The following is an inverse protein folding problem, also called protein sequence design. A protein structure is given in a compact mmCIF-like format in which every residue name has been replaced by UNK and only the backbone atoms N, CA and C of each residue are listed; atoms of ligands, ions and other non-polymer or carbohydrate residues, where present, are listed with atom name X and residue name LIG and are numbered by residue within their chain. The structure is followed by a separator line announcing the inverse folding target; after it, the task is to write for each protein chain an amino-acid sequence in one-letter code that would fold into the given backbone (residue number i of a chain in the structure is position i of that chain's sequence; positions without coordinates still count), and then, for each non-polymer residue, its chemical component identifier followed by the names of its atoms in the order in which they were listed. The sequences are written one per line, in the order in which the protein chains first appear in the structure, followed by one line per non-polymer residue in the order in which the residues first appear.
data_IF_810092025185
#
_entry.id   IF_810092025185
#
_cell.length_a   1.000
_cell.length_b   1.000
_cell.length_c   1.000
_cell.angle_alpha   90.00
_cell.angle_beta   90.00
_cell.angle_gamma   90.00
#
_symmetry.space_group_name_H-M   'P 1'
#
loop_
_entity.id
_entity.type
_entity.pdbx_description
1 polymer ?
#
# COMPACT_ATOMS: atom_id res chain seq x y z
N UNK A 1 -0.61 7.13 -39.98
CA UNK A 1 -0.95 6.05 -39.53
C UNK A 1 0.39 5.45 -38.83
N UNK A 2 0.33 4.98 -37.68
CA UNK A 2 1.46 4.26 -37.35
C UNK A 2 0.68 2.78 -37.73
N UNK A 3 1.93 2.16 -38.09
CA UNK A 3 1.69 0.92 -38.68
C UNK A 3 1.27 -0.32 -36.84
N UNK A 4 -0.32 -0.50 -37.31
CA UNK A 4 -0.63 -1.29 -35.99
C UNK A 4 0.30 -2.87 -35.84
N UNK A 5 1.83 -2.80 -35.09
CA UNK A 5 2.29 -3.87 -35.30
C UNK A 5 1.91 -4.95 -34.29
N UNK A 6 1.14 -5.86 -34.84
CA UNK A 6 0.79 -7.03 -34.19
C UNK A 6 1.56 -7.97 -33.36
N UNK A 7 1.56 -8.30 -32.33
CA UNK A 7 1.99 -9.06 -31.42
C UNK A 7 1.02 -10.43 -31.16
N UNK A 8 2.04 -12.02 -31.73
CA UNK A 8 1.21 -13.03 -31.25
C UNK A 8 2.26 -13.55 -30.05
N UNK A 9 1.48 -14.22 -28.68
CA UNK A 9 1.87 -15.15 -28.28
C UNK A 9 1.09 -16.61 -28.72
N UNK A 10 2.36 -17.55 -28.72
CA UNK A 10 2.01 -18.93 -29.02
C UNK A 10 2.40 -19.64 -27.75
N UNK A 11 1.08 -20.69 -27.44
CA UNK A 11 1.79 -21.98 -26.47
C UNK A 11 1.51 -21.57 -25.05
N UNK A 12 0.59 -20.44 -24.73
CA UNK A 12 0.24 -19.59 -23.57
C UNK A 12 0.01 -20.99 -22.40
N UNK A 13 -0.02 -21.10 -21.47
CA UNK A 13 -1.03 -21.51 -20.43
C UNK A 13 -1.53 -20.61 -19.80
N UNK A 14 -2.59 -19.73 -20.43
CA UNK A 14 -3.81 -18.80 -19.66
C UNK A 14 -4.17 -18.95 -18.60
N UNK A 15 -4.14 -18.16 -17.36
CA UNK A 15 -4.89 -17.54 -16.36
C UNK A 15 -5.34 -15.95 -16.56
N UNK A 16 -6.38 -16.02 -17.12
CA UNK A 16 -7.42 -14.90 -18.08
C UNK A 16 -7.87 -13.90 -16.60
N UNK A 17 -7.61 -14.19 -15.14
CA UNK A 17 -8.57 -13.62 -14.44
C UNK A 17 -10.12 -14.08 -14.20
N UNK A 18 -10.65 -14.50 -14.87
CA UNK A 18 -12.00 -15.06 -14.60
C UNK A 18 -12.10 -15.76 -13.12
N UNK A 19 -11.02 -16.80 -12.69
CA UNK A 19 -11.15 -17.53 -11.72
C UNK A 19 -11.49 -18.94 -12.37
N UNK A 20 -11.70 -19.45 -13.40
CA UNK A 20 -11.45 -20.38 -14.61
C UNK A 20 -10.27 -21.40 -14.49
N UNK A 21 -9.84 -22.55 -14.70
CA UNK A 21 -8.41 -22.84 -14.38
C UNK A 21 -8.14 -22.46 -15.88
N UNK A 22 -6.55 -22.67 -15.79
CA UNK A 22 -5.84 -22.82 -16.81
C UNK A 22 -6.00 -23.12 -17.47
N UNK A 23 -5.97 -22.83 -19.06
CA UNK A 23 -6.02 -23.51 -20.75
C UNK A 23 -4.99 -23.02 -21.42
N UNK A 24 -4.64 -23.82 -22.36
CA UNK A 24 -3.60 -23.57 -23.51
C UNK A 24 -4.56 -22.59 -24.32
N UNK A 25 -4.02 -21.57 -24.81
CA UNK A 25 -4.25 -20.38 -25.97
C UNK A 25 -3.20 -19.53 -26.42
N UNK A 26 -3.47 -18.98 -27.44
CA UNK A 26 -2.66 -17.90 -28.39
C UNK A 26 -3.39 -16.91 -27.90
N UNK A 27 -3.03 -15.68 -27.75
CA UNK A 27 -3.59 -14.14 -27.80
C UNK A 27 -2.69 -13.40 -28.78
N UNK A 28 -3.25 -12.23 -29.48
CA UNK A 28 -2.82 -11.43 -30.27
C UNK A 28 -3.38 -10.06 -29.32
N UNK A 29 -2.28 -9.52 -29.92
CA UNK A 29 -2.79 -7.38 -29.49
C UNK A 29 -2.12 -6.81 -30.64
N UNK A 30 -2.72 -5.61 -30.65
CA UNK A 30 -2.09 -4.57 -31.54
C UNK A 30 -2.18 -3.30 -30.98
N UNK A 31 -0.32 -2.64 -31.04
CA UNK A 31 -0.68 -1.66 -29.98
C UNK A 31 -0.81 -2.26 -28.58
N UNK A 32 -1.58 -1.44 -28.14
CA UNK A 32 -2.10 -1.57 -26.58
C UNK A 32 -3.69 -2.16 -26.31
N UNK A 33 -4.11 -2.93 -27.20
CA UNK A 33 -5.71 -4.12 -27.37
C UNK A 33 -5.23 -5.37 -27.86
N UNK A 34 -6.09 -5.95 -26.62
CA UNK A 34 -5.95 -7.32 -27.01
C UNK A 34 -7.02 -7.64 -28.13
N UNK A 35 -6.80 -8.29 -29.32
CA UNK A 35 -7.62 -8.24 -30.81
C UNK A 35 -8.14 -9.88 -30.29
N UNK A 36 -7.77 -10.51 -29.97
CA UNK A 36 -7.64 -12.16 -30.05
C UNK A 36 -7.14 -13.06 -29.09
N UNK A 37 -8.00 -13.85 -28.00
CA UNK A 37 -7.77 -14.77 -26.91
C UNK A 37 -8.89 -16.20 -27.59
N UNK A 38 -7.63 -17.49 -28.12
CA UNK A 38 -8.49 -18.51 -28.83
C UNK A 38 -7.13 -19.63 -28.09
N UNK A 39 -8.23 -20.65 -28.91
CA UNK A 39 -7.27 -22.39 -28.67
C UNK A 39 -5.86 -22.16 -29.55
N UNK A 40 -4.89 -23.09 -28.77
CA UNK A 40 -3.76 -22.90 -30.00
C UNK A 40 -3.85 -23.23 -31.32
N UNK A 41 -3.21 -22.18 -31.96
CA UNK A 41 -3.62 -22.29 -33.67
C UNK A 41 -4.47 -21.33 -34.44
N UNK A 42 -5.77 -21.06 -33.12
CA UNK A 42 -6.63 -19.78 -33.74
C UNK A 42 -6.14 -18.42 -34.16
N UNK A 43 -4.75 -17.96 -34.17
CA UNK A 43 -4.49 -17.13 -34.91
C UNK A 43 -2.85 -17.26 -35.44
N UNK A 44 -3.02 -16.70 -36.80
CA UNK A 44 -1.94 -16.65 -37.84
C UNK A 44 -0.80 -15.69 -37.42
N UNK A 45 0.04 -16.36 -37.14
CA UNK A 45 1.36 -15.92 -37.04
C UNK A 45 2.48 -15.11 -38.54
N UNK A 46 1.42 -15.44 -39.55
CA UNK A 46 1.82 -14.96 -40.67
C UNK A 46 2.42 -13.51 -40.96
N UNK A 47 1.54 -12.39 -40.06
CA UNK A 47 2.12 -11.62 -40.80
C UNK A 47 1.89 -10.32 -39.44
N UNK A 48 2.32 -10.79 -38.17
CA UNK A 48 2.75 -10.60 -36.80
C UNK A 48 4.08 -10.23 -37.15
N UNK A 49 3.91 -8.89 -36.47
CA UNK A 49 5.35 -8.14 -36.65
C UNK A 49 6.35 -8.67 -35.31
N UNK A 50 5.64 -9.25 -34.08
CA UNK A 50 6.88 -10.07 -33.10
C UNK A 50 5.68 -11.30 -32.66
N UNK A 51 6.49 -12.37 -32.71
CA UNK A 51 5.61 -13.83 -32.33
C UNK A 51 6.67 -14.46 -30.95
N UNK A 52 5.96 -14.39 -29.63
CA UNK A 52 6.18 -15.19 -28.53
C UNK A 52 5.96 -16.36 -28.43
N UNK A 53 6.78 -17.29 -28.66
CA UNK A 53 6.53 -18.38 -28.16
C UNK A 53 6.64 -18.60 -26.68
N UNK A 54 5.40 -19.22 -25.81
CA UNK A 54 5.40 -19.01 -24.45
C UNK A 54 5.87 -20.36 -23.74
N UNK A 55 5.88 -21.03 -24.77
CA UNK A 55 6.38 -23.05 -24.07
C UNK A 55 6.02 -23.35 -23.03
N UNK A 56 4.73 -23.28 -23.45
CA UNK A 56 3.84 -23.97 -22.21
C UNK A 56 3.91 -23.19 -20.64
N UNK A 57 4.44 -21.39 -20.75
CA UNK A 57 4.35 -20.94 -19.87
C UNK A 57 3.82 -20.09 -19.36
N UNK A 58 2.99 -19.70 -18.27
CA UNK A 58 2.43 -18.92 -17.00
C UNK A 58 2.03 -17.79 -18.29
N UNK A 59 0.76 -17.38 -18.85
CA UNK A 59 0.48 -16.12 -19.14
C UNK A 59 -0.76 -15.64 -18.48
N UNK A 60 -0.50 -14.09 -18.01
CA UNK A 60 -1.71 -13.66 -17.36
C UNK A 60 -1.50 -12.40 -17.51
N UNK A 61 -2.88 -11.29 -17.39
CA UNK A 61 -3.13 -10.33 -17.52
C UNK A 61 -2.05 -9.82 -16.55
N UNK A 62 -1.31 -8.59 -16.70
CA UNK A 62 -0.66 -7.48 -15.92
C UNK A 62 -1.08 -7.64 -14.10
N UNK A 63 -0.41 -7.60 -13.49
CA UNK A 63 -0.70 -7.79 -12.12
C UNK A 63 -1.19 -6.47 -11.49
N UNK A 64 -2.54 -6.30 -10.67
CA UNK A 64 -3.11 -4.89 -10.28
C UNK A 64 -2.40 -4.72 -8.72
N UNK A 65 -1.70 -3.99 -8.63
CA UNK A 65 -1.25 -3.97 -6.59
C UNK A 65 -2.50 -2.59 -5.99
N UNK A 66 -3.27 -3.03 -5.50
CA UNK A 66 -4.36 -2.22 -5.28
C UNK A 66 -3.99 -1.40 -3.96
N UNK A 67 -2.69 -1.70 -3.09
CA UNK A 67 -2.22 -1.29 -1.79
C UNK A 67 -0.79 -0.87 -1.94
N UNK A 68 -0.60 0.49 -2.41
CA UNK A 68 0.66 1.02 -2.70
C UNK A 68 0.38 2.42 -2.04
N UNK A 69 1.75 2.84 -1.52
CA UNK A 69 2.40 4.61 -1.88
C UNK A 69 3.66 5.18 -1.98
N UNK A 70 2.86 5.15 -3.45
CA UNK A 70 3.60 5.71 -4.75
C UNK A 70 3.48 6.96 -4.61
N UNK A 71 2.42 7.69 -3.88
CA UNK A 71 1.83 9.13 -3.90
C UNK A 71 3.05 10.18 -3.67
N UNK A 72 4.27 10.25 -2.89
CA UNK A 72 5.02 11.38 -3.28
C UNK A 72 6.31 10.72 -5.17
N UNK A 73 6.82 9.43 -4.95
CA UNK A 73 7.40 8.67 -5.84
C UNK A 73 6.83 8.79 -7.61
N UNK A 74 5.23 8.82 -7.45
CA UNK A 74 4.89 8.87 -8.51
C UNK A 74 5.08 10.31 -9.53
N UNK A 75 5.47 11.28 -8.57
CA UNK A 75 6.32 12.62 -8.95
C UNK A 75 7.62 13.03 -9.75
N UNK A 76 8.58 11.93 -9.25
CA UNK A 76 9.70 12.02 -10.07
C UNK A 76 10.33 10.62 -10.39
N UNK A 77 9.62 9.58 -9.73
CA UNK A 77 10.31 8.11 -10.83
C UNK A 77 9.27 7.56 -11.10
N UNK A 78 9.34 7.41 -13.13
CA UNK A 78 8.62 7.19 -13.92
C UNK A 78 8.83 5.38 -14.38
N UNK A 79 9.36 5.07 -13.26
CA UNK A 79 9.53 3.24 -13.43
C UNK A 79 8.44 2.85 -12.63
N UNK A 80 8.47 3.69 -11.24
CA UNK A 80 6.98 3.68 -9.87
C UNK A 80 7.90 2.20 -9.54
N UNK A 81 9.38 1.69 -8.80
CA UNK A 81 10.03 0.68 -8.61
C UNK A 81 10.02 0.67 -6.93
N UNK A 82 9.80 -0.89 -6.58
CA UNK A 82 9.87 -2.10 -7.52
C UNK A 82 8.60 -2.88 -7.91
N UNK A 83 7.49 -1.97 -7.75
CA UNK A 83 6.37 -2.84 -8.30
C UNK A 83 6.81 -3.12 -10.14
N UNK A 84 6.58 -2.39 -10.93
CA UNK A 84 7.14 -2.44 -12.30
C UNK A 84 8.26 -3.65 -12.10
N UNK A 85 9.19 -4.06 -11.35
CA UNK A 85 10.36 -5.19 -11.80
C UNK A 85 9.42 -6.30 -11.47
N UNK A 86 8.04 -6.41 -10.78
CA UNK A 86 7.55 -7.49 -10.17
C UNK A 86 6.62 -8.39 -11.07
N UNK A 87 6.04 -7.27 -12.75
CA UNK A 87 5.30 -7.65 -13.46
C UNK A 87 3.85 -6.93 -13.06
N UNK A 88 4.40 -5.95 -12.19
CA UNK A 88 2.57 -5.23 -11.67
C UNK A 88 2.82 -3.95 -13.23
N UNK A 89 1.64 -3.82 -13.60
CA UNK A 89 1.31 -2.78 -14.58
C UNK A 89 0.45 -2.17 -14.34
N UNK A 90 -0.46 -1.71 -13.10
CA UNK A 90 -1.04 -0.79 -12.25
C UNK A 90 -0.87 -0.73 -11.21
N UNK A 91 -0.66 0.12 -10.18
CA UNK A 91 -0.95 0.23 -8.56
C UNK A 91 -1.77 1.49 -8.41
N UNK A 92 -2.32 1.50 -6.98
CA UNK A 92 -3.32 2.30 -6.45
C UNK A 92 -2.52 2.71 -5.16
N UNK A 93 -2.68 4.33 -5.13
CA UNK A 93 -2.21 4.88 -4.46
C UNK A 93 -3.03 6.41 -3.74
N UNK A 94 -2.68 6.85 -2.41
CA UNK A 94 -3.54 7.08 -1.34
C UNK A 94 -4.05 6.45 -0.52
N UNK A 95 -3.92 5.05 -0.14
CA UNK A 95 -3.73 4.45 0.57
C UNK A 95 -3.99 5.00 2.01
N UNK A 96 -4.70 4.46 3.39
CA UNK A 96 -4.41 4.59 4.60
C UNK A 96 -4.79 5.83 4.82
N UNK A 97 -5.46 6.59 4.06
CA UNK A 97 -5.98 8.11 4.78
C UNK A 97 -4.67 8.80 4.86
N UNK A 98 -3.30 8.55 4.10
CA UNK A 98 -2.35 9.14 3.76
C UNK A 98 -2.13 9.47 2.68
N UNK A 99 -1.64 10.42 1.90
CA UNK A 99 -0.93 11.09 0.71
C UNK A 99 -1.06 13.13 0.87
N UNK A 100 -0.73 13.44 -0.41
CA UNK A 100 -0.19 14.57 -0.84
C UNK A 100 -1.14 15.52 -1.58
N UNK A 101 -2.40 14.98 -1.25
CA UNK A 101 -3.26 15.98 -1.79
C UNK A 101 -4.78 15.68 -1.32
N UNK A 102 -5.44 17.16 -1.04
CA UNK A 102 -5.05 18.02 -1.51
C UNK A 102 -4.36 18.96 -0.44
N UNK A 103 -3.28 19.70 -0.65
CA UNK A 103 -2.37 20.03 0.17
C UNK A 103 -2.12 21.58 0.04
N UNK A 104 -2.39 22.30 0.83
CA UNK A 104 -1.41 24.06 1.42
C UNK A 104 -0.33 23.84 1.45
N UNK A 105 0.12 25.57 0.80
CA UNK A 105 1.51 25.04 0.32
C UNK A 105 2.33 25.62 2.76
N UNK A 106 1.66 25.63 3.52
CA UNK A 106 1.90 25.76 4.80
C UNK A 106 2.03 24.07 5.51
N UNK A 107 1.48 23.00 5.19
CA UNK A 107 1.31 22.60 5.04
C UNK A 107 2.30 20.71 4.65
N UNK A 108 2.71 21.71 3.62
CA UNK A 108 4.10 20.15 2.93
C UNK A 108 4.92 19.52 3.70
N UNK A 109 5.10 20.13 5.00
CA UNK A 109 6.28 19.61 5.30
C UNK A 109 5.68 18.59 6.59
N UNK A 110 4.55 19.43 6.93
CA UNK A 110 3.59 18.05 8.41
C UNK A 110 3.32 16.85 7.28
N UNK A 111 2.30 17.11 5.73
CA UNK A 111 2.28 16.15 5.19
C UNK A 111 3.24 14.80 5.16
N UNK A 112 4.88 15.23 4.61
CA UNK A 112 5.89 14.72 4.39
C UNK A 112 6.27 14.19 5.72
N UNK A 113 6.49 14.69 7.04
CA UNK A 113 6.06 13.85 8.38
C UNK A 113 5.39 12.71 8.83
N UNK A 114 3.79 13.16 8.07
CA UNK A 114 2.57 12.11 8.27
C UNK A 114 3.27 11.06 7.40
N UNK A 115 3.69 10.76 6.58
CA UNK A 115 4.33 9.95 5.32
C UNK A 115 4.97 9.13 6.01
N UNK A 116 5.84 9.96 6.08
CA UNK A 116 7.44 9.52 6.86
C UNK A 116 7.29 8.45 8.28
N UNK A 117 5.99 8.67 8.77
CA UNK A 117 6.22 8.29 10.38
C UNK A 117 5.25 7.16 9.82
N UNK A 118 4.17 7.00 8.87
CA UNK A 118 3.54 5.92 8.72
C UNK A 118 3.79 5.07 7.71
N UNK A 119 4.94 5.19 6.73
CA UNK A 119 5.45 4.31 5.96
C UNK A 119 6.63 3.85 5.55
N UNK A 120 7.41 4.94 6.91
CA UNK A 120 8.79 4.77 6.72
C UNK A 120 9.51 5.41 5.61
N UNK A 121 9.29 5.68 4.89
CA UNK A 121 9.44 6.74 3.42
C UNK A 121 10.03 7.74 4.16
N UNK A 122 11.61 8.15 4.01
CA UNK A 122 12.89 9.17 4.31
C UNK A 122 11.89 10.42 3.70
N UNK A 123 11.92 11.28 5.24
CA UNK A 123 11.71 12.74 4.83
C UNK A 123 11.81 13.59 3.30
N UNK A 124 13.80 13.54 3.37
CA UNK A 124 14.62 13.69 2.91
C UNK A 124 14.46 13.37 1.78
N UNK A 125 14.02 12.27 1.13
CA UNK A 125 13.90 12.05 -0.65
C UNK A 125 12.49 12.60 -1.08
N UNK A 126 11.18 12.54 0.05
CA UNK A 126 10.21 13.27 -0.30
C UNK A 126 10.15 14.74 -0.47
N UNK A 127 11.05 15.69 0.54
CA UNK A 127 11.17 17.04 0.62
C UNK A 127 12.49 17.11 -0.93
N UNK A 128 13.12 16.63 -1.54
CA UNK A 128 13.85 16.17 -2.98
C UNK A 128 12.90 16.10 -4.04
N UNK A 129 11.95 15.45 -3.91
CA UNK A 129 11.19 14.46 -4.91
C UNK A 129 10.28 15.67 -5.08
N UNK A 130 9.11 15.99 -4.12
CA UNK A 130 8.41 16.52 -4.67
C UNK A 130 8.22 17.59 -4.95
N UNK A 131 7.47 18.33 -6.35
CA UNK A 131 7.67 19.48 -6.87
C UNK A 131 6.53 20.24 -6.30
N UNK A 132 5.67 19.88 -5.82
CA UNK A 132 4.43 20.71 -5.38
C UNK A 132 3.73 21.58 -6.38
N UNK A 133 3.26 21.05 -7.02
CA UNK A 133 2.54 21.89 -8.38
C UNK A 133 1.24 21.75 -8.11
N UNK A 134 0.73 22.11 -7.51
CA UNK A 134 -0.79 21.56 -6.51
C UNK A 134 -1.18 22.20 -5.23
N UNK A 135 -2.55 22.29 -5.45
CA UNK A 135 -3.22 23.02 -3.56
C UNK A 135 -4.44 21.61 -3.97
N UNK A 136 -4.97 21.53 -5.23
CA UNK A 136 -6.16 20.76 -4.97
C UNK A 136 -5.72 18.96 -5.44
N UNK A 137 -6.88 18.75 -5.19
CA UNK A 137 -6.71 16.84 -5.84
C UNK A 137 -6.96 17.12 -7.26
N UNK A 138 -7.85 17.61 -7.62
CA UNK A 138 -7.86 18.05 -9.32
C UNK A 138 -5.89 18.07 -10.01
N UNK A 139 -5.82 19.43 -9.63
CA UNK A 139 -4.44 19.93 -9.66
C UNK A 139 -3.21 18.71 -9.83
N UNK A 140 -3.27 17.91 -8.50
CA UNK A 140 -2.40 16.66 -8.48
C UNK A 140 -2.25 15.47 -9.48
N UNK A 141 -3.72 15.26 -9.98
CA UNK A 141 -4.30 14.43 -10.95
C UNK A 141 -3.01 15.15 -12.78
N UNK A 142 -3.82 16.49 -12.27
CA UNK A 142 -3.07 17.09 -13.53
C UNK A 142 -1.46 16.71 -13.30
N UNK A 143 -0.92 17.27 -12.14
CA UNK A 143 0.55 17.27 -12.27
C UNK A 143 1.36 15.96 -12.12
N UNK A 144 0.40 14.13 -11.87
CA UNK A 144 1.17 13.26 -12.47
C UNK A 144 0.76 13.34 -13.96
N UNK A 145 -0.59 13.61 -14.11
CA UNK A 145 -0.61 13.43 -15.42
C UNK A 145 0.60 13.46 -16.78
N UNK A 146 0.98 14.67 -16.48
CA UNK A 146 2.02 15.52 -17.48
C UNK A 146 3.13 14.41 -17.55
N UNK A 147 3.48 13.32 -16.29
CA UNK A 147 4.78 12.39 -16.65
C UNK A 147 4.39 11.47 -16.84
N UNK A 148 5.51 10.69 -17.74
CA UNK A 148 5.56 9.20 -18.38
C UNK A 148 5.87 8.76 -17.30
N UNK A 149 4.40 7.63 -17.20
CA UNK A 149 5.35 6.29 -16.57
C UNK A 149 5.46 5.12 -17.28
N UNK A 150 5.67 4.16 -16.65
CA UNK A 150 5.55 2.87 -17.07
C UNK A 150 4.70 1.75 -16.95
N UNK A 151 4.43 1.76 -15.77
CA UNK A 151 2.98 1.33 -15.95
C UNK A 151 1.75 2.25 -14.85
N UNK A 152 0.37 1.67 -15.11
CA UNK A 152 -0.42 2.16 -14.82
C UNK A 152 -0.63 2.98 -13.56
N UNK A 153 -1.39 3.92 -13.14
CA UNK A 153 -1.58 4.16 -11.41
C UNK A 153 -2.84 4.78 -11.05
N UNK A 154 -3.55 4.71 -10.56
CA UNK A 154 -4.82 5.22 -10.09
C UNK A 154 -4.82 5.82 -8.35
N UNK A 155 -4.83 6.46 -7.85
CA UNK A 155 -5.07 7.09 -6.55
C UNK A 155 -6.39 7.70 -5.95
N UNK A 156 -6.64 7.46 -4.70
CA UNK A 156 -7.42 7.73 -3.88
C UNK A 156 -7.43 9.50 -3.08
N UNK A 157 -8.32 10.02 -2.86
CA UNK A 157 -7.93 11.14 -1.67
C UNK A 157 -7.98 10.56 -0.28
N UNK A 158 -7.09 10.97 0.14
CA UNK A 158 -5.91 10.71 1.55
C UNK A 158 -7.19 11.50 2.75
N UNK A 159 -7.89 11.12 3.88
CA UNK A 159 -8.56 11.62 4.77
C UNK A 159 -7.60 12.43 5.39
N UNK A 160 -6.02 12.35 6.29
CA UNK A 160 -5.11 13.30 6.86
C UNK A 160 -5.10 14.29 6.24
N UNK A 161 -4.68 14.06 4.40
CA UNK A 161 -4.44 15.52 3.79
C UNK A 161 -5.97 16.27 3.48
N UNK A 162 -6.95 15.60 3.84
CA UNK A 162 -8.09 16.46 3.58
C UNK A 162 -8.44 16.72 4.62
N UNK A 163 -8.69 16.42 5.95
CA UNK A 163 -9.05 17.13 7.35
C UNK A 163 -8.13 17.74 7.61
N UNK A 164 -6.56 18.14 7.32
CA UNK A 164 -5.63 19.21 7.54
C UNK A 164 -5.68 19.97 6.43
N UNK A 165 -6.33 19.75 5.28
CA UNK A 165 -6.83 20.90 4.23
C UNK A 165 -8.16 21.95 4.72
N UNK A 166 -8.92 21.29 5.30
CA UNK A 166 -10.05 21.91 5.62
C UNK A 166 -10.32 22.39 6.99
N UNK A 167 -9.98 21.83 7.89
CA UNK A 167 -9.67 22.00 9.57
C UNK A 167 -8.67 22.81 9.80
N UNK A 168 -7.57 22.64 8.70
CA UNK A 168 -6.17 22.60 9.68
C UNK A 168 -5.77 22.07 10.64
N UNK A 169 -4.90 22.98 11.73
CA UNK A 169 -4.25 22.12 13.32
C UNK A 169 -5.37 21.48 13.85
N UNK A 170 -6.50 21.77 13.43
CA UNK A 170 -8.01 20.71 14.27
C UNK A 170 -8.09 19.72 13.67
N UNK A 171 -8.25 19.68 11.71
CA UNK A 171 -8.15 18.07 11.63
C UNK A 171 -7.11 17.86 11.77
N UNK A 172 -5.96 17.93 11.80
CA UNK A 172 -4.47 17.36 12.27
C UNK A 172 -4.30 17.02 13.54
N UNK A 173 -4.71 17.33 14.29
CA UNK A 173 -5.12 16.68 15.94
C UNK A 173 -6.25 15.91 15.90
N UNK A 174 -6.74 15.33 15.06
CA UNK A 174 -8.06 14.90 15.57
C UNK A 174 -9.06 15.13 16.24
N UNK A 175 -9.45 16.76 15.98
CA UNK A 175 -10.65 17.30 16.70
C UNK A 175 -11.64 16.60 15.87
N UNK A 176 -13.15 16.25 16.61
CA UNK A 176 -14.33 16.20 15.87
C UNK A 176 -14.67 17.59 14.66
N UNK A 177 -14.77 16.99 13.53
CA UNK A 177 -15.40 18.03 12.66
C UNK A 177 -16.66 18.46 13.00
N UNK A 178 -16.90 19.86 12.55
CA UNK A 178 -18.39 20.05 12.78
C UNK A 178 -19.22 20.08 11.56
N UNK A 179 -20.61 20.20 11.00
CA UNK A 179 -21.09 19.93 10.09
C UNK A 179 -20.79 20.65 9.19
N UNK A 180 -20.32 22.04 9.16
CA UNK A 180 -19.53 22.97 7.71
C UNK A 180 -18.23 22.24 7.24
N UNK A 181 -17.78 21.72 8.35
CA UNK A 181 -16.35 20.49 8.10
C UNK A 181 -16.30 19.60 6.98
N UNK A 182 -17.89 19.11 7.54
CA UNK A 182 -18.28 17.99 7.08
C UNK A 182 -18.70 18.05 5.48
N UNK A 183 -19.72 18.89 5.44
CA UNK A 183 -19.85 19.67 4.25
C UNK A 183 -18.81 19.94 3.11
N UNK A 184 -18.12 20.56 4.03
CA UNK A 184 -16.65 21.28 2.91
C UNK A 184 -15.96 20.03 2.42
N UNK A 185 -15.65 18.78 3.26
CA UNK A 185 -14.73 18.05 3.20
C UNK A 185 -15.45 16.75 1.82
N UNK A 186 -17.14 16.61 2.33
CA UNK A 186 -17.71 16.03 0.90
C UNK A 186 -17.98 16.37 -0.30
N UNK A 187 -17.32 17.95 -0.44
CA UNK A 187 -17.85 18.91 -1.65
C UNK A 187 -16.36 18.14 -2.51
N UNK A 188 -14.79 18.35 -1.66
CA UNK A 188 -14.00 18.62 -2.13
C UNK A 188 -13.55 16.98 -2.86
N UNK A 189 -14.01 15.63 -1.57
CA UNK A 189 -14.31 14.14 -2.20
C UNK A 189 -15.10 14.49 -3.41
N UNK A 190 -16.20 14.82 -4.08
CA UNK A 190 -16.72 14.88 -4.80
C UNK A 190 -16.44 15.36 -6.45
N UNK A 191 -15.41 16.63 -6.01
CA UNK A 191 -14.35 17.32 -6.94
C UNK A 191 -13.64 16.20 -7.35
N UNK A 192 -12.50 15.87 -6.18
CA UNK A 192 -11.82 14.82 -6.52
C UNK A 192 -12.28 13.38 -7.23
N UNK A 193 -13.47 12.75 -7.20
CA UNK A 193 -13.87 11.51 -7.63
C UNK A 193 -14.43 12.17 -8.93
N UNK A 194 -14.92 13.33 -9.29
CA UNK A 194 -15.67 13.56 -10.69
C UNK A 194 -14.38 13.98 -11.65
N UNK A 195 -12.81 14.29 -10.90
CA UNK A 195 -11.67 14.57 -11.73
C UNK A 195 -10.97 13.03 -12.30
N UNK A 196 -11.30 12.28 -11.43
CA UNK A 196 -10.85 10.62 -11.63
C UNK A 196 -9.97 9.87 -10.40
N UNK A 197 -10.40 10.82 -9.00
CA UNK A 197 -9.37 9.89 -7.93
C UNK A 197 -10.61 8.24 -8.07
N UNK A 198 -9.88 7.59 -8.04
CA UNK A 198 -10.34 6.02 -7.71
C UNK A 198 -11.81 5.98 -6.45
N UNK A 199 -11.19 6.44 -5.45
CA UNK A 199 -11.89 6.29 -4.01
C UNK A 199 -11.53 7.20 -2.92
N UNK A 200 -11.67 6.96 -1.73
CA UNK A 200 -11.66 7.70 -0.43
C UNK A 200 -10.60 6.90 0.46
N UNK A 201 -9.39 7.06 1.07
CA UNK A 201 -9.56 6.37 1.65
C UNK A 201 -9.11 6.97 3.66
N UNK A 202 -9.00 6.36 4.10
CA UNK A 202 -9.20 6.27 5.62
C UNK A 202 -8.40 5.84 6.67
N UNK A 203 -7.46 6.06 7.45
CA UNK A 203 -6.96 5.00 8.86
C UNK A 203 -7.64 5.09 10.14
N UNK A 204 -8.36 3.74 10.90
CA UNK A 204 -8.77 3.71 12.29
C UNK A 204 -7.67 3.07 13.00
N UNK A 205 -6.06 2.89 12.72
CA UNK A 205 -5.45 1.90 13.57
C UNK A 205 -4.95 2.75 14.52
N UNK A 206 -4.54 2.41 15.58
CA UNK A 206 -3.39 3.34 16.59
C UNK A 206 -2.07 3.03 15.71
N UNK A 207 -1.66 2.32 14.96
CA UNK A 207 -0.34 2.33 14.43
C UNK A 207 0.27 3.05 13.90
N UNK A 208 -0.69 3.96 13.22
CA UNK A 208 -0.18 4.52 12.03
C UNK A 208 -0.72 6.13 12.64
N UNK A 209 1.30 6.50 12.40
CA UNK A 209 1.37 7.56 13.81
C UNK A 209 2.38 8.55 12.66
N UNK A 210 2.06 9.74 12.86
CA UNK A 210 3.08 10.53 12.48
C UNK A 210 4.77 10.26 13.20
N UNK A 211 5.73 11.03 12.35
CA UNK A 211 6.84 10.55 13.17
C UNK A 211 6.80 11.76 14.10
N UNK A 212 6.56 12.30 14.47
CA UNK A 212 6.13 13.18 16.43
C UNK A 212 5.45 12.16 17.17
N UNK A 213 4.75 10.83 16.31
CA UNK A 213 4.11 10.32 17.47
C UNK A 213 2.44 10.76 17.13
N UNK A 214 1.78 11.71 16.43
CA UNK A 214 0.63 11.81 16.19
C UNK A 214 -0.25 10.61 15.21
N UNK A 215 -1.37 10.09 15.95
CA UNK A 215 -2.18 9.69 15.15
C UNK A 215 -2.63 10.16 14.01
N UNK A 216 -2.64 9.41 12.88
CA UNK A 216 -2.99 10.02 11.44
C UNK A 216 -4.32 10.29 11.65
N UNK A 217 -5.11 12.06 11.15
CA UNK A 217 -6.02 12.66 11.00
C UNK A 217 -7.07 11.46 10.86
N UNK A 218 -8.38 11.69 11.25
CA UNK A 218 -9.26 9.97 10.55
C UNK A 218 -9.69 9.63 11.02
N UNK A 219 -8.37 8.88 12.43
CA UNK A 219 -8.21 7.50 13.42
C UNK A 219 -9.20 7.35 13.98
N UNK A 220 -10.17 9.04 14.71
CA UNK A 220 -11.73 8.90 15.32
C UNK A 220 -12.42 9.90 14.63
N UNK A 221 -12.09 9.79 13.39
CA UNK A 221 -13.35 10.62 13.07
C UNK A 221 -14.64 9.45 13.41
N UNK A 222 -15.83 10.82 13.73
CA UNK A 222 -16.96 10.42 14.06
C UNK A 222 -17.64 9.75 12.60
N UNK A 223 -18.37 8.77 12.61
CA UNK A 223 -19.37 7.99 11.37
C UNK A 223 -20.31 8.83 10.72
N UNK A 224 -20.77 10.38 11.59
CA UNK A 224 -21.60 11.29 10.87
C UNK A 224 -20.43 11.88 9.38
N UNK A 225 -19.44 12.02 9.99
CA UNK A 225 -18.10 12.58 9.03
C UNK A 225 -17.98 11.18 7.33
N UNK A 226 -17.58 10.26 7.91
CA UNK A 226 -17.32 9.40 7.08
C UNK A 226 -19.06 8.43 6.27
N UNK A 227 -19.90 9.25 6.79
CA UNK A 227 -21.50 9.01 5.66
C UNK A 227 -21.37 10.01 4.87
N UNK A 228 -20.99 11.73 5.37
CA UNK A 228 -20.95 12.33 4.74
C UNK A 228 -20.09 12.30 3.44
N UNK A 229 -18.67 11.72 3.29
CA UNK A 229 -18.08 11.09 2.36
C UNK A 229 -18.98 10.18 1.67
N UNK A 230 -19.74 9.35 2.45
CA UNK A 230 -20.25 8.13 1.51
C UNK A 230 -21.41 9.00 0.30
N UNK A 231 -21.82 10.16 1.32
CA UNK A 231 -22.96 11.01 0.51
C UNK A 231 -22.42 11.66 -0.64
N UNK A 232 -21.41 11.46 -0.93
CA UNK A 232 -20.40 12.54 -2.27
C UNK A 232 -20.35 11.21 -2.96
N UNK A 233 -19.66 9.96 -2.52
CA UNK A 233 -19.62 8.84 -3.46
C UNK A 233 -20.79 8.56 -4.15
N UNK A 234 -22.20 8.68 -3.64
CA UNK A 234 -23.14 8.43 -3.91
C UNK A 234 -23.53 9.06 -5.25
N UNK A 235 -23.41 10.95 -4.78
CA UNK A 235 -23.80 11.42 -5.90
C UNK A 235 -23.00 11.74 -7.56
N UNK A 236 -21.11 11.03 -7.08
CA UNK A 236 -20.73 10.80 -8.02
C UNK A 236 -21.00 9.21 -8.75
N UNK A 237 -21.64 8.49 -7.76
CA UNK A 237 -22.32 7.26 -8.76
C UNK A 237 -20.72 6.19 -9.16
N UNK A 238 -19.63 6.58 -8.26
CA UNK A 238 -18.15 5.73 -8.33
C UNK A 238 -17.55 5.81 -7.17
N UNK A 239 -16.32 5.20 -6.88
CA UNK A 239 -15.01 5.21 -6.29
C UNK A 239 -15.01 3.61 -4.99
N UNK A 240 -14.60 3.98 -4.67
CA UNK A 240 -13.84 2.74 -3.14
C UNK A 240 -13.54 3.59 -2.11
N UNK A 241 -14.23 2.73 -1.09
CA UNK A 241 -13.84 3.75 0.44
C UNK A 241 -12.92 2.55 0.91
N UNK A 242 -11.82 2.90 1.07
CA UNK A 242 -10.43 2.11 1.60
C UNK A 242 -10.32 2.46 3.00
N UNK A 243 -10.04 1.30 3.83
CA UNK A 243 -10.02 1.71 5.05
C UNK A 243 -8.91 0.88 5.76
N UNK A 244 -7.60 1.24 6.44
CA UNK A 244 -7.21 0.41 8.10
C UNK A 244 -7.67 0.70 9.28
N UNK A 245 -8.14 -0.85 9.22
CA UNK A 245 -8.63 -1.16 10.65
C UNK A 245 -7.71 -1.10 11.83
N UNK A 246 -8.01 -0.32 13.15
CA UNK A 246 -8.17 -1.16 14.26
C UNK A 246 -8.44 -2.95 14.13
N UNK A 247 -7.69 -3.77 14.02
CA UNK A 247 -8.44 -5.02 13.41
C UNK A 247 -9.13 -5.77 14.67
N UNK A 248 -8.82 -5.70 16.07
CA UNK A 248 -9.53 -6.24 17.33
C UNK A 248 -10.97 -5.90 17.12
N UNK A 249 -10.99 -4.57 16.54
CA UNK A 249 -12.69 -3.51 16.32
C UNK A 249 -13.33 -3.94 15.46
N UNK A 250 -13.03 -4.61 14.18
CA UNK A 250 -13.51 -4.39 12.76
C UNK A 250 -15.17 -5.25 13.11
N UNK A 251 -15.25 -6.48 14.29
CA UNK A 251 -15.92 -7.00 13.92
C UNK A 251 -17.62 -6.54 15.07
N UNK A 252 -17.09 -5.89 16.14
CA UNK A 252 -17.88 -5.20 16.98
C UNK A 252 -17.93 -4.28 16.88
N UNK A 253 -17.30 -2.61 16.75
CA UNK A 253 -17.68 -1.60 16.80
C UNK A 253 -17.56 -0.78 15.23
N UNK A 254 -16.21 -1.50 14.11
CA UNK A 254 -16.35 -0.80 12.32
C UNK A 254 -17.48 -1.27 11.96
N UNK A 255 -17.73 -2.56 12.57
CA UNK A 255 -18.91 -3.57 11.42
C UNK A 255 -20.17 -2.63 11.01
N UNK A 256 -20.93 -2.18 11.93
CA UNK A 256 -21.94 -1.31 12.05
C UNK A 256 -21.93 -0.30 11.34
N UNK A 257 -21.01 0.58 11.23
CA UNK A 257 -20.87 1.75 10.44
C UNK A 257 -20.55 1.26 8.81
N UNK A 258 -19.15 0.12 8.95
CA UNK A 258 -19.20 -0.07 7.57
C UNK A 258 -20.48 -0.73 6.70
N UNK A 259 -21.29 -1.18 6.94
CA UNK A 259 -22.54 -1.74 6.34
C UNK A 259 -23.38 -0.74 6.22
N UNK A 260 -23.77 0.65 7.18
CA UNK A 260 -24.39 1.64 6.92
C UNK A 260 -23.59 2.45 5.69
N UNK A 261 -22.63 2.61 5.52
CA UNK A 261 -21.84 3.48 4.71
C UNK A 261 -21.38 2.69 3.18
N UNK A 262 -21.24 1.01 3.17
CA UNK A 262 -21.76 0.67 1.66
C UNK A 262 -23.21 0.94 1.40
N UNK A 263 -24.14 0.62 2.15
CA UNK A 263 -25.63 0.91 1.68
C UNK A 263 -25.89 2.12 1.14
N UNK A 264 -25.41 3.56 1.98
CA UNK A 264 -24.99 4.97 1.84
C UNK A 264 -24.15 5.42 0.76
N UNK A 265 -23.14 4.87 0.07
CA UNK A 265 -22.83 5.15 -0.68
C UNK A 265 -23.24 4.34 -2.10
N UNK A 266 -23.16 3.34 -2.13
CA UNK A 266 -23.57 2.05 -3.04
C UNK A 266 -22.10 1.56 -3.50
N UNK A 267 -21.16 2.25 -2.52
CA UNK A 267 -19.57 2.00 -3.19
C UNK A 267 -19.36 1.13 -2.77
N UNK A 268 -18.21 0.22 -3.25
CA UNK A 268 -16.67 -0.78 -2.49
C UNK A 268 -16.48 -0.08 -1.13
N UNK A 269 -16.65 -1.22 -0.33
CA UNK A 269 -16.02 -0.53 1.32
C UNK A 269 -15.00 -1.54 1.44
N UNK A 270 -13.51 -1.13 0.97
CA UNK A 270 -12.53 -2.08 1.42
C UNK A 270 -12.11 -2.06 2.58
N UNK A 271 -11.60 -3.13 3.06
CA UNK A 271 -10.94 -3.34 4.54
C UNK A 271 -9.49 -3.86 4.37
N UNK A 272 -8.93 -3.44 4.76
CA UNK A 272 -7.17 -4.44 5.10
C UNK A 272 -7.88 -5.26 5.99
N UNK A 273 -7.59 -6.60 5.92
CA UNK A 273 -7.67 -7.60 6.52
C UNK A 273 -6.14 -8.36 6.76
N UNK A 274 -5.46 -8.51 7.90
CA UNK A 274 -4.72 -9.55 8.20
C UNK A 274 -4.62 -10.31 9.40
N UNK A 275 -4.22 -11.68 9.39
CA UNK A 275 -4.23 -12.69 10.00
C UNK A 275 -3.08 -11.81 11.11
N UNK A 276 -3.53 -12.08 12.76
CA UNK A 276 -2.60 -11.70 13.89
C UNK A 276 -2.60 -13.01 14.58
N UNK A 277 -1.11 -12.83 14.86
CA UNK A 277 -1.11 -14.04 15.37
C UNK A 277 -0.91 -13.71 17.54
N UNK A 278 -2.04 -13.43 17.68
CA UNK A 278 -2.53 -12.90 18.63
C UNK A 278 -3.13 -13.57 19.29
N UNK A 279 -3.45 -15.01 19.17
CA UNK A 279 -4.32 -15.49 19.28
C UNK A 279 -5.93 -14.93 19.73
N UNK A 280 -6.19 -14.42 18.94
CA UNK A 280 -7.85 -13.76 19.38
C UNK A 280 -8.50 -14.21 18.21
N UNK A 281 -8.27 -14.83 16.82
CA UNK A 281 -8.85 -15.39 15.67
C UNK A 281 -9.79 -14.17 15.08
N UNK A 282 -9.69 -13.23 15.64
CA UNK A 282 -10.39 -12.08 15.03
C UNK A 282 -10.59 -11.99 13.41
N UNK A 283 -9.63 -11.59 12.55
CA UNK A 283 -9.35 -12.38 11.12
C UNK A 283 -10.69 -13.25 10.93
N UNK A 284 -10.76 -14.31 11.97
CA UNK A 284 -11.56 -15.63 10.99
C UNK A 284 -13.33 -14.88 11.33
N UNK A 285 -13.31 -14.19 12.38
CA UNK A 285 -14.75 -13.39 12.51
C UNK A 285 -15.06 -12.11 11.67
N UNK A 286 -14.17 -11.32 11.94
CA UNK A 286 -14.19 -10.68 10.51
C UNK A 286 -14.67 -11.11 8.99
N UNK A 287 -14.05 -12.17 8.90
CA UNK A 287 -14.23 -12.91 7.15
C UNK A 287 -15.56 -13.87 7.39
N UNK A 288 -16.14 -14.23 8.38
CA UNK A 288 -17.25 -14.70 8.11
C UNK A 288 -18.53 -13.73 8.28
N UNK A 289 -17.96 -12.49 9.00
CA UNK A 289 -19.29 -11.03 8.58
C UNK A 289 -19.15 -10.60 6.68
N UNK A 290 -17.90 -10.90 6.28
CA UNK A 290 -17.57 -10.74 5.24
C UNK A 290 -18.44 -11.73 3.86
N UNK A 291 -18.45 -12.86 4.73
CA UNK A 291 -19.33 -14.10 3.78
C UNK A 291 -20.84 -13.41 4.01
N UNK A 292 -21.11 -13.39 5.37
CA UNK A 292 -22.53 -12.55 5.77
C UNK A 292 -23.23 -11.37 4.82
N UNK A 293 -22.10 -10.24 4.53
CA UNK A 293 -22.46 -9.45 3.64
C UNK A 293 -22.65 -9.49 2.01
N UNK A 294 -21.47 -10.41 1.82
CA UNK A 294 -21.30 -11.09 0.26
C UNK A 294 -22.97 -11.63 0.38
N UNK A 295 -23.13 -12.81 0.77
CA UNK A 295 -24.61 -13.29 0.80
C UNK A 295 -25.87 -12.45 0.70
N UNK A 296 -25.83 -11.56 1.78
CA UNK A 296 -26.84 -10.14 1.60
C UNK A 296 -26.45 -9.19 0.70
N UNK A 297 -25.51 -9.21 -0.32
CA UNK A 297 -25.50 -8.75 -1.86
C UNK A 297 -24.58 -7.29 -1.31
N UNK A 298 -24.24 -7.04 -0.27
CA UNK A 298 -23.68 -5.91 0.68
C UNK A 298 -21.89 -6.03 0.19
N UNK A 299 -21.42 -4.66 -0.59
CA UNK A 299 -20.33 -4.51 -1.45
C UNK A 299 -19.05 -4.32 -0.55
N UNK A 300 -18.73 -5.29 0.26
CA UNK A 300 -17.75 -4.58 1.28
C UNK A 300 -16.29 -5.95 1.53
N UNK A 301 -15.62 -5.54 0.75
CA UNK A 301 -14.52 -6.50 0.77
C UNK A 301 -12.98 -6.14 1.97
N UNK A 302 -12.38 -7.45 1.25
CA UNK A 302 -11.24 -7.58 2.34
C UNK A 302 -9.70 -7.64 1.47
N UNK A 303 -9.09 -6.32 1.82
CA UNK A 303 -7.65 -6.47 0.66
C UNK A 303 -6.85 -7.19 1.76
N UNK A 304 -6.12 -8.63 1.23
CA UNK A 304 -5.60 -9.35 1.71
C UNK A 304 -4.01 -9.15 1.14
N UNK A 305 -2.88 -9.18 1.28
CA UNK A 305 -1.27 -9.12 0.91
C UNK A 305 -1.43 -10.50 0.04
N UNK A 306 -0.79 -9.97 -1.27
CA UNK A 306 -1.19 -11.67 -2.01
C UNK A 306 0.33 -12.45 -2.09
N UNK A 307 1.05 -12.53 -1.02
CA UNK A 307 2.37 -12.40 -0.35
C UNK A 307 2.42 -12.59 1.08
N UNK A 308 3.46 -13.49 1.51
CA UNK A 308 3.38 -13.18 3.01
C UNK A 308 4.14 -11.95 3.62
N UNK A 309 3.79 -11.14 4.61
CA UNK A 309 3.59 -10.09 4.72
C UNK A 309 5.22 -9.82 5.14
N UNK A 310 6.10 -8.62 5.04
CA UNK A 310 7.29 -8.77 5.56
C UNK A 310 7.51 -7.07 6.30
N UNK A 311 8.43 -6.75 6.77
CA UNK A 311 8.40 -6.08 7.67
C UNK A 311 9.96 -5.56 7.59
N UNK A 312 10.36 -4.61 7.21
CA UNK A 312 12.25 -4.13 7.28
C UNK A 312 11.48 -3.53 8.46
N UNK A 313 12.65 -3.05 9.79
CA UNK A 313 12.75 -3.03 10.62
C UNK A 313 13.97 -2.29 11.24
N UNK A 314 14.26 -1.22 11.66
CA UNK A 314 15.43 -0.54 11.99
C UNK A 314 15.44 0.53 13.47
N UNK A 315 16.52 0.60 14.02
CA UNK A 315 16.00 1.68 15.09
C UNK A 315 15.68 3.09 15.12
N UNK A 316 15.32 3.50 14.04
CA UNK A 316 15.15 4.71 13.41
C UNK A 316 14.09 4.87 12.99
N UNK A 317 13.19 3.51 12.82
CA UNK A 317 11.80 3.16 12.22
C UNK A 317 10.82 3.64 12.59
N UNK A 318 9.73 3.74 12.99
CA UNK A 318 8.61 4.07 13.65
C UNK A 318 7.74 2.13 14.33
N UNK A 319 8.39 1.25 13.88
CA UNK A 319 8.13 -0.13 14.85
C UNK A 319 9.60 -0.73 14.67
N UNK A 320 9.87 -1.57 15.77
CA UNK A 320 10.68 -2.02 15.54
C UNK A 320 10.35 -3.28 17.25
N UNK A 321 11.46 -4.24 17.60
CA UNK A 321 11.30 -5.16 18.32
C UNK A 321 11.34 -5.35 19.71
N UNK A 322 12.36 -3.35 19.53
CA UNK A 322 12.64 -3.11 21.14
C UNK A 322 12.09 -2.13 21.59
N UNK A 323 10.89 -1.48 20.69
CA UNK A 323 10.40 -0.20 21.13
C UNK A 323 9.35 -0.32 22.70
N UNK A 324 8.78 -1.90 22.96
CA UNK A 324 8.43 -1.92 24.29
C UNK A 324 9.43 -2.28 25.30
N UNK A 325 10.69 -2.75 24.89
CA UNK A 325 11.60 -2.56 26.10
C UNK A 325 11.98 -1.63 26.63
N UNK A 326 12.22 -2.05 28.16
CA UNK A 326 11.91 -0.90 29.39
C UNK A 326 13.77 0.04 29.00
N UNK A 327 14.49 -0.87 28.85
CA UNK A 327 16.18 -0.50 28.44
C UNK A 327 16.25 0.25 27.76
N UNK A 328 15.16 -0.09 26.68
CA UNK A 328 15.27 1.06 25.00
C UNK A 328 14.95 2.25 25.23
N UNK A 329 13.88 1.97 26.21
CA UNK A 329 13.41 4.04 26.53
C UNK A 329 14.18 5.10 27.33
N UNK A 330 15.40 4.03 28.12
CA UNK A 330 16.20 5.15 28.62
C UNK A 330 16.81 5.95 27.81
N UNK A 331 17.27 5.16 26.22
CA UNK A 331 18.34 5.28 25.61
C UNK A 331 17.36 6.15 24.20
N UNK A 332 16.23 5.50 23.36
CA UNK A 332 15.32 6.02 22.53
C UNK A 332 15.18 7.53 21.99
N UNK A 333 15.90 8.61 23.54
CA UNK A 333 15.85 9.85 23.40
C UNK A 333 16.92 10.60 22.59
N UNK A 334 18.27 9.29 22.41
CA UNK A 334 19.67 9.68 22.07
C UNK A 334 19.83 9.93 20.70
N UNK A 335 20.77 10.47 19.79
CA UNK A 335 20.86 10.45 18.70
C UNK A 335 21.59 8.65 18.47
N UNK A 336 20.66 8.66 17.10
CA UNK A 336 21.23 7.30 17.07
C UNK A 336 22.29 6.27 17.32
N UNK A 337 23.83 7.17 16.35
CA UNK A 337 24.92 6.88 16.91
C UNK A 337 25.46 6.73 18.40
N UNK A 338 25.16 7.55 19.72
CA UNK A 338 25.05 7.37 21.12
C UNK A 338 24.38 5.87 21.10
N UNK A 339 23.46 5.91 20.78
CA UNK A 339 22.46 4.69 21.34
C UNK A 339 23.05 3.41 20.79
N UNK A 340 23.85 3.39 19.87
CA UNK A 340 24.55 2.49 19.18
C UNK A 340 25.40 1.94 20.43
N UNK A 341 26.44 2.98 20.58
CA UNK A 341 27.34 2.71 21.61
C UNK A 341 26.80 2.56 22.98
N UNK A 342 26.00 2.76 23.38
CA UNK A 342 25.40 2.68 24.50
C UNK A 342 24.22 1.71 24.86
N UNK A 343 23.94 0.85 24.08
CA UNK A 343 23.40 -0.81 24.07
C UNK A 343 23.57 -1.57 25.61
N UNK A 344 22.66 -1.85 26.22
CA UNK A 344 23.14 -2.19 27.43
C UNK A 344 22.70 -3.65 27.10
N UNK A 345 23.04 -4.33 25.95
CA UNK A 345 23.28 -5.67 25.94
C UNK A 345 24.43 -5.98 25.38
N UNK A 346 24.92 -6.57 26.16
CA UNK A 346 26.36 -7.01 26.16
C UNK A 346 26.04 -8.44 25.48
N UNK A 347 26.37 -8.44 23.62
CA UNK A 347 26.23 -9.52 23.23
C UNK A 347 27.56 -10.00 23.49
N UNK A 348 27.94 -10.90 24.65
CA UNK A 348 29.16 -11.63 24.43
C UNK A 348 30.24 -12.11 25.94
N UNK A 349 29.12 -11.57 27.29
CA UNK A 349 29.56 -12.03 28.24
C UNK A 349 28.92 -13.62 28.60
N UNK A 350 29.67 -14.38 29.13
CA UNK A 350 29.10 -15.77 29.66
C UNK A 350 29.04 -15.79 31.16
N UNK A 351 28.18 -15.01 31.62
CA UNK A 351 27.61 -15.23 33.00
C UNK A 351 26.16 -16.01 32.82
N UNK A 352 26.13 -17.07 33.25
CA UNK A 352 24.99 -18.04 33.43
C UNK A 352 23.78 -17.36 34.43
N UNK A 353 23.84 -16.32 34.69
CA UNK A 353 22.76 -16.12 35.82
C UNK A 353 22.60 -14.52 35.56
N UNK A 354 22.06 -14.09 34.35
CA UNK A 354 21.46 -13.03 33.97
C UNK A 354 20.22 -13.08 33.20
N UNK A 355 19.21 -14.10 33.55
CA UNK A 355 18.13 -14.25 32.15
C UNK A 355 17.32 -12.64 32.08
N UNK A 356 17.73 -12.03 30.67
CA UNK A 356 16.64 -11.17 30.39
C UNK A 356 15.20 -12.14 30.46
N UNK A 357 14.73 -11.78 31.37
CA UNK A 357 13.17 -11.94 31.29
C UNK A 357 12.46 -11.00 30.78
N UNK A 358 11.48 -11.11 29.79
CA UNK A 358 10.52 -9.95 29.52
C UNK A 358 9.40 -10.09 31.03
N UNK A 359 9.63 -8.88 31.39
CA UNK A 359 8.38 -8.71 32.12
C UNK A 359 6.77 -8.75 31.77
N UNK A 360 5.92 -9.54 32.36
CA UNK A 360 4.88 -10.69 31.88
C UNK A 360 3.24 -9.51 31.43
N UNK A 361 3.91 -8.47 30.92
CA UNK A 361 2.55 -7.45 30.80
C UNK A 361 2.17 -6.81 29.33
N UNK A 362 2.88 -7.08 28.63
CA UNK A 362 2.78 -7.11 27.23
C UNK A 362 2.86 -8.60 26.36
N UNK A 363 1.63 -8.89 25.40
CA UNK A 363 2.18 -10.10 25.01
C UNK A 363 1.89 -9.68 23.87
N UNK A 364 3.58 -9.67 23.72
CA UNK A 364 3.82 -9.71 22.27
C UNK A 364 3.78 -11.66 21.49
N UNK A 365 2.82 -11.67 21.03
CA UNK A 365 2.95 -13.20 20.28
C UNK A 365 3.81 -13.25 19.80
N UNK A 366 4.93 -13.47 20.11
CA UNK A 366 6.07 -14.30 19.56
C UNK A 366 5.60 -15.96 19.14
N UNK A 367 6.06 -16.50 18.48
CA UNK A 367 5.97 -17.54 18.15
C UNK A 367 7.00 -18.39 19.22
N UNK A 368 6.20 -19.25 20.11
CA UNK A 368 7.29 -20.17 21.15
C UNK A 368 8.66 -21.12 20.26
N UNK A 369 9.51 -19.97 20.06
CA UNK A 369 10.69 -20.59 20.42
C UNK A 369 11.77 -19.76 21.56
N UNK A 370 12.13 -20.45 22.22
CA UNK A 370 13.13 -19.95 23.37
C UNK A 370 14.15 -19.20 23.16
N UNK A 371 14.49 -18.33 23.50
CA UNK A 371 15.78 -17.47 24.20
C UNK A 371 16.66 -19.00 24.01
N UNK A 372 17.25 -18.31 22.85
CA UNK A 372 19.38 -18.54 22.92
C UNK A 372 19.56 -17.26 21.73
N UNK A 373 20.27 -16.49 22.07
CA UNK A 373 20.89 -15.93 21.18
C UNK A 373 22.06 -16.89 20.86
N UNK A 374 21.54 -18.00 19.43
CA UNK A 374 22.71 -18.73 19.15
C UNK A 374 22.18 -18.03 17.80
N UNK A 375 23.35 -18.08 16.94
CA UNK A 375 23.55 -17.94 15.31
C UNK A 375 23.26 -18.83 15.27
N UNK A 376 21.78 -19.41 14.69
CA UNK A 376 21.09 -20.12 13.67
C UNK A 376 21.34 -19.67 12.34
N UNK A 377 22.03 -20.39 11.60
CA UNK A 377 21.82 -20.15 10.26
C UNK A 377 20.18 -20.26 10.03
N UNK A 378 19.54 -19.51 9.62
CA UNK A 378 18.46 -20.18 8.66
C UNK A 378 18.78 -20.77 7.56
N UNK A 379 18.29 -21.93 7.41
CA UNK A 379 18.88 -22.64 6.21
C UNK A 379 17.41 -22.48 5.25
N UNK A 380 17.62 -21.47 4.48
CA UNK A 380 16.53 -21.27 3.17
C UNK A 380 17.39 -21.54 2.60
N UNK A 381 16.85 -23.25 2.49
CA UNK A 381 16.58 -23.86 1.12
C UNK A 381 16.08 -23.39 -0.26
N UNK A 382 16.94 -23.28 -1.46
CA UNK A 382 16.56 -23.01 -2.59
C UNK A 382 16.82 -21.32 -3.01
N UNK A 383 16.89 -20.32 -2.52
CA UNK A 383 17.14 -18.82 -2.45
C UNK A 383 18.70 -19.13 -2.81
N UNK A 384 19.88 -19.31 -1.63
CA UNK A 384 21.22 -19.74 -1.68
C UNK A 384 22.14 -19.23 -3.05
N UNK A 385 21.80 -20.44 -3.70
CA UNK A 385 22.72 -20.66 -5.18
C UNK A 385 22.48 -19.52 -6.76
N UNK A 386 21.84 -18.86 -6.53
CA UNK A 386 21.38 -17.96 -7.06
C UNK A 386 22.30 -16.44 -6.57
N UNK A 387 22.60 -16.03 -5.75
CA UNK A 387 23.21 -15.15 -5.17
C UNK A 387 25.23 -15.24 -5.41
N UNK A 388 25.41 -16.30 -5.27
CA UNK A 388 26.77 -16.58 -5.49
C UNK A 388 27.49 -16.82 -7.13
N UNK A 389 26.82 -16.67 -7.99
CA UNK A 389 26.79 -16.23 -9.09
C UNK A 389 26.95 -14.66 -10.10
N UNK A 390 25.99 -14.15 -9.18
CA UNK A 390 25.92 -12.53 -9.28
C UNK A 390 27.45 -11.38 -9.12
N UNK A 391 28.18 -12.13 -8.12
CA UNK A 391 29.21 -11.16 -7.76
C UNK A 391 30.76 -11.54 -8.11
N UNK A 392 30.90 -12.19 -9.21
CA UNK A 392 32.31 -12.76 -9.77
C UNK A 392 32.65 -12.19 -10.77
N UNK A 393 31.99 -11.07 -11.27
CA UNK A 393 31.94 -10.68 -13.00
C UNK A 393 32.22 -8.92 -12.83
N UNK A 394 33.17 -8.45 -12.78
CA UNK A 394 33.32 -6.93 -12.97
C UNK A 394 32.35 -6.30 -14.16
N UNK A 395 32.23 -5.38 -13.47
CA UNK A 395 31.42 -4.66 -14.94
C UNK A 395 32.23 -3.77 -16.16
N UNK A 396 32.56 -4.70 -17.20
CA UNK A 396 33.07 -3.84 -18.21
C UNK A 396 32.32 -3.29 -19.03
N UNK A 397 32.75 -1.53 -19.12
CA UNK A 397 32.03 -0.33 -19.24
C UNK A 397 30.93 -0.48 -20.88
N UNK A 398 29.77 -0.51 -20.43
CA UNK A 398 29.08 -0.35 -21.89
C UNK A 398 28.88 1.11 -22.21
N UNK A 399 28.94 1.46 -23.07
CA UNK A 399 29.07 2.81 -23.81
C UNK A 399 27.76 2.76 -24.33
N UNK A 400 26.75 3.42 -23.97
CA UNK A 400 25.52 3.79 -24.45
C UNK A 400 25.59 4.33 -25.48
N UNK A 401 24.74 4.34 -26.87
CA UNK A 401 24.46 5.41 -27.87
C UNK A 401 23.56 6.55 -27.64
N UNK A 402 23.90 7.78 -27.82
CA UNK A 402 22.76 8.75 -27.72
C UNK A 402 22.67 8.95 -28.87
N UNK A 403 20.50 8.56 -28.80
CA UNK A 403 19.63 9.02 -29.82
C UNK A 403 19.86 10.34 -30.31
N UNK A 404 20.03 10.86 -31.30
CA UNK A 404 19.58 11.80 -32.15
C UNK A 404 18.61 11.95 -32.36
#
# INVERSE_FOLDING_TARGET
MADARTTVITNASLVDGSGAPARSADIAFEGDTITHVGEPGSVSTAHASRVIDAEGRLVTPGWVDVHTHYDAQATWDPWLTPSSWHGVTTVVMGNCGVGFAPALPDRHEWLIELMEGVEDIPGSAMVEGITWEWTSFPEYLDALERRSHVIDFGTQIAHGALRAFVMGDRGASNEVATPDDIVTMSKLTEEALRAGALGFSTSRTSLHRSKSGELVPGTHAEPDELYGIADAMRRVGHGIFQFSPEHSRVPVEEWPWMQELARRSGATVSVNLNQLDDGSEVWRKTFALLDQAHKAGENIVAQIAGRSIGIIMCLEGSVHPLLAHPAYHEVAHLPFVDESLRSPIPCGASDSSTKCRPTSSTKVSSPRRSSACTSSRVQTSTTSRIRQRACSRSPSRATFPRCS
#
